data_IF_636021688642
#
_entry.id   IF_636021688642
#
_cell.length_a   1.000
_cell.length_b   1.000
_cell.length_c   1.000
_cell.angle_alpha   90.00
_cell.angle_beta   90.00
_cell.angle_gamma   90.00
#
_symmetry.space_group_name_H-M   'P 1'
#
loop_
_entity.id
_entity.type
_entity.pdbx_description
1 polymer ?
#
# COMPACT_ATOMS: atom_id res chain seq x y z
N UNK A 1 -4.01 -16.67 -6.25
CA UNK A 1 -3.18 -16.20 -5.91
C UNK A 1 -2.56 -14.37 -6.01
N UNK A 2 -2.68 -13.54 -6.43
CA UNK A 2 -2.40 -12.48 -6.91
C UNK A 2 -3.00 -11.58 -6.26
N UNK A 3 -4.45 -11.96 -6.03
CA UNK A 3 -5.62 -11.13 -5.63
C UNK A 3 -5.85 -11.54 -4.65
N UNK A 4 -5.73 -12.64 -4.16
CA UNK A 4 -5.83 -12.69 -2.51
C UNK A 4 -4.31 -12.81 -2.14
N UNK A 5 -3.78 -12.21 -2.30
CA UNK A 5 -2.20 -11.40 -1.67
C UNK A 5 -2.84 -9.92 -1.28
N UNK A 6 -3.52 -9.17 -2.79
CA UNK A 6 -3.95 -7.81 -2.30
C UNK A 6 -5.37 -8.36 -1.07
N UNK A 7 -5.97 -8.97 -1.10
CA UNK A 7 -6.80 -8.91 0.03
C UNK A 7 -6.35 -9.45 1.11
N UNK A 8 -5.27 -9.83 1.67
CA UNK A 8 -4.35 -10.20 3.17
C UNK A 8 -3.75 -8.97 2.80
N UNK A 9 -3.19 -7.87 2.26
CA UNK A 9 -2.38 -6.41 2.77
C UNK A 9 -3.69 -5.62 2.64
N UNK A 10 -4.98 -5.49 2.27
CA UNK A 10 -5.89 -4.92 2.41
C UNK A 10 -6.35 -4.86 4.15
N UNK A 11 -6.99 -6.43 4.51
CA UNK A 11 -7.13 -6.95 5.76
C UNK A 11 -5.87 -6.29 6.67
N UNK A 12 -4.60 -7.08 6.42
CA UNK A 12 -3.56 -6.22 7.32
C UNK A 12 -3.63 -4.90 7.70
N UNK A 13 -3.82 -4.21 6.78
CA UNK A 13 -3.51 -2.58 6.65
C UNK A 13 -4.50 -2.02 7.66
N UNK A 14 -5.93 -2.25 6.95
CA UNK A 14 -7.11 -2.06 7.79
C UNK A 14 -6.99 -1.82 8.85
N UNK A 15 -6.24 -3.02 9.82
CA UNK A 15 -6.36 -3.79 10.96
C UNK A 15 -5.18 -2.77 11.63
N UNK A 16 -3.93 -2.06 10.59
CA UNK A 16 -3.12 -0.94 11.20
C UNK A 16 -3.45 -0.04 11.38
N UNK A 17 -4.70 0.32 10.45
CA UNK A 17 -5.46 1.78 10.46
C UNK A 17 -5.81 1.90 11.71
N UNK A 18 -7.02 0.73 12.48
CA UNK A 18 -7.65 0.68 13.52
C UNK A 18 -6.61 0.52 14.89
N UNK A 19 -5.32 -0.12 14.58
CA UNK A 19 -3.95 0.04 15.78
C UNK A 19 -4.16 1.17 16.11
N UNK A 20 -3.61 2.02 14.82
CA UNK A 20 -3.75 3.98 14.93
C UNK A 20 -4.15 4.37 15.74
N UNK A 21 -6.04 3.81 15.79
CA UNK A 21 -6.49 4.98 16.02
C UNK A 21 -6.74 4.67 17.65
N UNK A 22 -6.34 4.02 18.15
CA UNK A 22 -5.94 3.56 19.83
C UNK A 22 -4.32 4.11 20.68
N UNK A 23 -3.73 4.71 19.51
CA UNK A 23 -2.64 5.14 19.93
C UNK A 23 -2.78 7.29 19.82
N UNK A 24 -1.96 7.57 20.77
CA UNK A 24 -2.16 9.20 21.41
C UNK A 24 -1.45 9.36 19.56
N UNK A 25 -2.36 10.46 19.03
CA UNK A 25 -1.82 11.39 18.10
C UNK A 25 -0.23 11.70 17.98
N UNK A 26 0.64 11.99 18.75
CA UNK A 26 1.81 12.04 19.02
C UNK A 26 2.83 11.07 18.85
N UNK A 27 2.47 9.95 19.04
CA UNK A 27 2.63 8.54 18.88
C UNK A 27 2.80 7.94 17.68
N UNK A 28 1.61 8.34 16.67
CA UNK A 28 1.14 8.06 15.44
C UNK A 28 2.29 9.39 14.26
N UNK A 29 2.70 10.30 14.51
CA UNK A 29 3.30 10.82 13.60
C UNK A 29 4.28 10.85 14.24
N UNK A 30 5.42 10.12 15.23
CA UNK A 30 6.22 10.55 15.98
C UNK A 30 7.28 10.08 15.15
N UNK A 31 8.63 10.94 14.91
CA UNK A 31 9.81 10.42 14.55
C UNK A 31 10.43 9.15 14.92
N UNK A 32 10.49 7.98 14.03
CA UNK A 32 11.07 6.69 14.53
C UNK A 32 11.90 6.51 12.89
N UNK A 33 13.22 5.47 13.46
CA UNK A 33 13.93 4.91 12.62
C UNK A 33 13.15 4.19 11.71
N UNK A 34 13.41 4.09 10.41
CA UNK A 34 13.00 3.08 9.21
C UNK A 34 11.73 3.35 8.99
N UNK A 35 11.27 2.79 7.36
CA UNK A 35 9.71 2.89 6.82
C UNK A 35 10.04 4.63 6.17
N UNK A 36 8.63 4.66 6.65
CA UNK A 36 8.54 6.84 5.74
C UNK A 36 8.72 7.26 7.35
N UNK A 37 9.24 7.12 8.47
CA UNK A 37 10.09 7.67 9.71
C UNK A 37 8.57 8.05 10.60
N UNK A 38 7.40 7.86 10.20
CA UNK A 38 6.04 7.46 11.36
C UNK A 38 5.34 6.74 10.72
N UNK A 39 4.13 5.84 11.63
CA UNK A 39 2.84 5.25 11.50
C UNK A 39 2.01 5.37 10.01
N UNK A 40 1.75 7.05 10.50
CA UNK A 40 1.23 8.00 9.08
C UNK A 40 1.62 7.71 8.54
N UNK A 41 2.96 8.42 7.74
CA UNK A 41 3.13 8.44 6.80
C UNK A 41 3.81 7.47 6.16
N UNK A 42 4.12 5.90 6.71
CA UNK A 42 4.47 4.79 6.37
C UNK A 42 2.76 3.59 5.76
N UNK A 43 1.91 3.95 6.59
CA UNK A 43 0.54 3.71 6.05
C UNK A 43 0.11 4.56 4.81
N UNK A 44 0.52 5.85 4.65
CA UNK A 44 -0.30 6.42 3.55
C UNK A 44 1.34 6.09 2.27
N UNK A 45 1.93 5.64 2.70
CA UNK A 45 3.24 5.27 1.55
C UNK A 45 3.20 4.64 0.57
N UNK A 46 2.58 3.10 1.97
CA UNK A 46 2.43 2.10 1.04
C UNK A 46 0.93 2.04 -0.11
N UNK A 47 -0.18 2.86 0.56
CA UNK A 47 -1.02 3.17 -0.17
C UNK A 47 -0.93 3.82 -1.20
N UNK A 48 0.21 4.84 -1.22
CA UNK A 48 0.54 5.91 -2.41
C UNK A 48 1.23 4.80 -3.21
N UNK A 49 2.13 3.78 -2.91
CA UNK A 49 2.70 3.24 -3.73
C UNK A 49 1.79 2.05 -4.74
N UNK A 50 0.78 1.48 -4.26
CA UNK A 50 -0.52 0.71 -4.87
C UNK A 50 -1.50 2.08 -5.74
N UNK A 51 -1.53 3.26 -5.77
CA UNK A 51 -2.50 3.86 -6.26
C UNK A 51 -1.60 4.30 -7.70
N UNK A 52 0.01 4.38 -7.43
CA UNK A 52 0.79 4.93 -8.23
C UNK A 52 0.72 3.36 -9.56
N UNK A 53 1.01 2.46 -8.83
CA UNK A 53 1.24 1.32 -9.52
C UNK A 53 -0.01 0.72 -10.57
N UNK A 54 -1.10 0.86 -10.08
CA UNK A 54 -2.50 0.54 -10.61
C UNK A 54 -2.66 1.16 -11.68
N UNK A 55 -2.42 2.77 -11.05
CA UNK A 55 -2.84 3.38 -12.24
C UNK A 55 -2.16 4.00 -13.56
N UNK A 56 -0.68 3.63 -12.79
CA UNK A 56 0.12 3.01 -14.13
C UNK A 56 -0.26 2.26 -14.91
N UNK A 57 -0.08 1.22 -14.51
CA UNK A 57 -0.99 -0.05 -15.54
C UNK A 57 -2.21 -0.28 -16.01
N UNK A 58 -3.41 1.10 -15.50
CA UNK A 58 -4.45 1.25 -15.95
C UNK A 58 -4.43 2.69 -16.73
N UNK A 59 -3.39 3.04 -17.19
CA UNK A 59 -3.12 4.79 -17.73
C UNK A 59 -4.72 5.10 -17.27
N UNK A 60 -4.22 5.67 -16.10
CA UNK A 60 -5.17 6.49 -15.07
C UNK A 60 -4.18 7.59 -14.77
N UNK A 61 -4.68 8.61 -14.26
CA UNK A 61 -3.72 10.15 -13.89
C UNK A 61 -3.31 9.67 -12.33
N UNK A 62 -1.95 9.63 -11.73
CA UNK A 62 -1.72 9.40 -10.90
C UNK A 62 -1.87 10.59 -9.99
N UNK A 63 -2.47 10.50 -8.82
CA UNK A 63 -2.51 11.28 -7.54
C UNK A 63 -1.15 12.00 -6.82
N UNK A 64 -0.50 12.89 -7.25
CA UNK A 64 0.63 13.55 -6.41
C UNK A 64 0.33 14.34 -5.12
N UNK A 65 0.74 13.97 -4.06
CA UNK A 65 0.44 14.54 -2.44
C UNK A 65 1.75 14.74 -2.09
N UNK A 66 2.25 15.95 -1.51
CA UNK A 66 3.33 16.05 -0.47
C UNK A 66 2.97 15.54 0.76
N UNK A 67 4.09 14.47 1.25
CA UNK A 67 3.66 13.37 2.19
C UNK A 67 3.39 13.94 3.61
N UNK A 68 4.27 15.44 3.77
CA UNK A 68 4.29 16.56 4.71
C UNK A 68 3.26 17.26 4.86
N UNK A 69 2.11 16.90 4.06
CA UNK A 69 0.75 17.47 4.16
C UNK A 69 0.08 16.45 4.59
N UNK A 70 0.52 15.57 4.77
CA UNK A 70 -0.27 14.27 5.42
C UNK A 70 -0.64 14.47 7.07
N UNK A 71 -1.40 15.06 7.10
CA UNK A 71 -1.75 14.82 9.78
C UNK A 71 -2.08 14.18 10.01
N UNK A 72 -3.80 13.61 9.60
CA UNK A 72 -4.51 12.98 10.06
C UNK A 72 -4.52 11.92 9.13
N UNK A 73 -5.26 10.62 10.28
CA UNK A 73 -5.16 8.95 10.03
C UNK A 73 -6.61 9.15 9.30
N UNK A 74 -7.03 10.01 9.54
CA UNK A 74 -8.91 10.15 8.82
C UNK A 74 -8.49 10.56 6.80
N UNK A 75 -7.02 10.85 6.53
CA UNK A 75 -6.64 11.31 5.31
C UNK A 75 -6.54 9.78 4.99
N UNK A 76 -5.67 9.32 5.77
CA UNK A 76 -4.87 7.99 5.42
C UNK A 76 -6.22 6.57 4.89
N UNK A 77 -7.23 6.51 5.57
CA UNK A 77 -8.61 6.06 5.61
C UNK A 77 -9.28 6.53 4.44
N UNK A 78 -9.07 7.34 4.06
CA UNK A 78 -10.30 8.00 2.82
C UNK A 78 -9.99 7.83 1.24
N UNK A 79 -7.80 7.62 1.81
CA UNK A 79 -7.36 7.29 0.52
C UNK A 79 -7.16 5.90 0.14
N UNK A 80 -7.38 5.21 1.14
CA UNK A 80 -7.18 3.50 1.41
C UNK A 80 -8.52 3.32 0.54
N UNK A 81 -9.44 3.43 0.84
CA UNK A 81 -10.97 3.30 0.54
C UNK A 81 -10.89 3.58 -1.04
N UNK A 82 -10.35 4.84 -1.45
CA UNK A 82 -10.48 5.01 -2.89
C UNK A 82 -9.41 4.38 -3.66
N UNK A 83 -8.31 4.30 -3.09
CA UNK A 83 -7.31 3.35 -3.77
C UNK A 83 -8.00 1.72 -3.84
N UNK A 84 -8.26 1.24 -2.86
CA UNK A 84 -8.84 0.29 -2.87
C UNK A 84 -10.13 -0.61 -4.02
N UNK A 85 -10.88 0.54 -3.56
CA UNK A 85 -11.84 0.44 -4.82
C UNK A 85 -11.86 0.60 -6.13
N UNK A 86 -10.44 1.48 -6.19
CA UNK A 86 -10.21 1.35 -7.82
C UNK A 86 -9.11 0.11 -8.13
N UNK A 87 -8.17 -0.30 -7.55
CA UNK A 87 -7.43 -1.53 -7.77
C UNK A 87 -8.78 -2.77 -7.71
N UNK A 88 -9.72 -2.81 -6.82
CA UNK A 88 -11.00 -3.96 -6.90
C UNK A 88 -11.23 -3.72 -8.22
N UNK A 89 -11.35 -2.45 -9.22
CA UNK A 89 -12.19 -2.15 -10.76
C UNK A 89 -10.78 -3.04 -11.53
N UNK A 90 -9.93 -2.76 -10.86
CA UNK A 90 -8.59 -2.88 -12.20
C UNK A 90 -8.78 -3.91 -12.04
N UNK A 91 -8.66 -5.13 -10.94
CA UNK A 91 -8.14 -6.57 -10.43
C UNK A 91 -9.70 -7.04 -11.82
N UNK A 92 -10.55 -6.71 -11.64
CA UNK A 92 -12.05 -7.00 -12.50
C UNK A 92 -11.52 -7.05 -13.67
N UNK A 93 -11.00 -5.85 -13.85
CA UNK A 93 -11.02 -5.68 -15.95
C UNK A 93 -10.11 -6.23 -16.64
N UNK A 94 -9.09 -6.73 -15.48
CA UNK A 94 -7.66 -7.50 -16.24
C UNK A 94 -8.12 -8.97 -16.24
N UNK A 95 -8.64 -9.42 -15.31
CA UNK A 95 -8.99 -10.70 -15.51
C UNK A 95 -10.38 -10.94 -16.63
N UNK A 96 -11.02 -9.90 -16.91
CA UNK A 96 -12.19 -10.76 -17.59
C UNK A 96 -12.15 -9.60 -19.05
N UNK A 97 -11.09 -8.93 -18.89
CA UNK A 97 -11.06 -7.80 -20.64
C UNK A 97 -9.71 -7.75 -20.91
N UNK A 98 -8.62 -7.60 -19.84
CA UNK A 98 -7.15 -7.60 -21.02
C UNK A 98 -6.36 -8.54 -21.23
N UNK A 99 -6.52 -10.24 -20.56
CA UNK A 99 -5.98 -11.41 -20.80
C UNK A 99 -4.32 -11.27 -20.30
N UNK A 100 -3.97 -12.14 -20.57
CA UNK A 100 -2.16 -12.49 -19.54
C UNK A 100 -1.20 -11.56 -20.23
N UNK A 101 -0.14 -11.76 -19.56
CA UNK A 101 1.31 -11.26 -20.16
C UNK A 101 1.21 -9.32 -20.51
N UNK A 102 0.31 -8.70 -20.33
CA UNK A 102 0.27 -7.21 -20.14
C UNK A 102 1.87 -6.69 -19.73
N UNK A 103 2.31 -5.67 -20.23
CA UNK A 103 3.23 -5.17 -19.97
C UNK A 103 3.09 -3.05 -20.01
N UNK A 104 3.33 -3.04 -18.67
CA UNK A 104 3.77 -1.70 -18.63
C UNK A 104 5.04 -0.77 -19.09
N UNK A 105 4.70 0.02 -20.18
CA UNK A 105 6.26 0.85 -20.35
C UNK A 105 6.28 1.99 -19.51
N UNK A 106 7.35 2.05 -18.64
CA UNK A 106 8.03 3.74 -18.04
C UNK A 106 8.75 4.24 -18.88
N UNK A 107 8.70 5.78 -19.29
CA UNK A 107 9.22 6.45 -19.70
C UNK A 107 10.45 7.17 -18.55
N UNK A 108 11.75 6.87 -18.69
CA UNK A 108 12.74 7.88 -17.68
C UNK A 108 12.75 9.10 -18.49
N UNK A 109 13.58 9.92 -17.44
CA UNK A 109 13.47 11.23 -18.31
C UNK A 109 14.79 11.60 -18.78
N UNK A 110 15.58 10.40 -19.29
CA UNK A 110 16.68 10.38 -20.42
C UNK A 110 16.16 9.83 -21.40
N UNK A 111 14.99 9.26 -21.70
CA UNK A 111 14.17 9.01 -23.00
C UNK A 111 14.26 7.30 -23.18
N UNK A 112 14.85 6.52 -21.75
CA UNK A 112 15.17 5.30 -21.72
C UNK A 112 13.69 4.75 -21.24
N UNK A 113 12.86 3.69 -22.22
CA UNK A 113 11.55 3.26 -22.07
C UNK A 113 11.91 1.36 -20.75
N UNK A 114 11.66 1.65 -19.85
CA UNK A 114 11.73 0.91 -19.10
C UNK A 114 10.11 -0.67 -19.04
N UNK A 115 10.01 -1.83 -18.85
CA UNK A 115 9.17 -2.67 -19.48
C UNK A 115 8.90 -3.48 -18.65
N UNK A 116 7.73 -3.59 -17.71
CA UNK A 116 7.68 -4.61 -16.59
C UNK A 116 6.34 -5.33 -17.16
N UNK A 117 6.28 -6.57 -16.72
CA UNK A 117 5.10 -7.25 -16.56
C UNK A 117 4.52 -6.88 -16.07
N UNK A 118 2.66 -7.12 -15.90
CA UNK A 118 1.86 -6.81 -15.21
C UNK A 118 2.38 -7.32 -13.60
N UNK A 119 2.09 -8.93 -13.88
CA UNK A 119 2.54 -9.71 -12.87
C UNK A 119 3.46 -9.10 -11.84
N UNK A 120 4.71 -8.52 -12.45
CA UNK A 120 6.30 -8.44 -11.74
C UNK A 120 5.45 -7.09 -10.43
N UNK A 121 5.03 -6.08 -11.38
CA UNK A 121 4.51 -4.76 -10.93
C UNK A 121 3.73 -4.91 -9.47
N UNK A 122 2.75 -5.75 -10.13
CA UNK A 122 1.69 -6.30 -8.83
C UNK A 122 2.46 -7.18 -7.52
N UNK A 123 3.14 -7.98 -8.11
CA UNK A 123 3.99 -8.75 -7.16
C UNK A 123 4.88 -7.47 -6.16
N UNK A 124 5.22 -6.55 -7.02
CA UNK A 124 6.31 -5.28 -6.35
C UNK A 124 5.43 -4.79 -5.03
N UNK A 125 4.08 -4.42 -6.14
CA UNK A 125 3.16 -3.72 -4.79
C UNK A 125 2.77 -4.83 -3.74
N UNK A 126 2.34 -5.85 -3.84
CA UNK A 126 1.85 -6.52 -2.74
C UNK A 126 3.57 -7.20 -1.47
N UNK A 127 4.72 -6.90 -1.77
CA UNK A 127 5.98 -7.61 -1.30
C UNK A 127 6.22 -6.28 -0.75
N UNK A 128 6.25 -4.71 -1.39
CA UNK A 128 6.81 -3.48 -1.16
C UNK A 128 5.78 -3.16 0.68
N UNK A 129 4.28 -3.60 0.16
CA UNK A 129 3.53 -2.90 1.66
C UNK A 129 4.28 -4.11 2.83
N UNK A 130 4.20 -5.80 2.51
CA UNK A 130 4.63 -6.57 3.58
C UNK A 130 5.88 -5.72 4.14
N UNK A 131 6.54 -5.39 3.07
CA UNK A 131 7.85 -5.30 3.91
C UNK A 131 7.58 -4.11 4.83
N UNK A 132 6.90 -3.33 4.66
CA UNK A 132 6.55 -1.90 5.52
C UNK A 132 5.52 -2.17 6.67
N UNK A 133 4.77 -3.54 6.16
CA UNK A 133 4.38 -3.37 7.47
C UNK A 133 4.52 -4.06 8.29
N UNK A 134 5.59 -5.16 8.06
CA UNK A 134 6.75 -5.46 8.86
C UNK A 134 7.45 -4.33 9.72
N UNK A 135 8.13 -3.56 9.75
CA UNK A 135 8.43 -2.13 9.97
C UNK A 135 7.21 -1.69 11.34
N UNK A 136 6.16 -1.57 11.01
CA UNK A 136 5.30 -1.18 11.96
C UNK A 136 5.63 -2.15 13.21
N UNK A 137 5.42 -3.30 12.71
CA UNK A 137 5.50 -4.52 14.06
C UNK A 137 6.41 -3.98 14.81
N UNK A 138 7.44 -3.64 14.67
CA UNK A 138 9.08 -3.38 15.59
C UNK A 138 8.41 -2.17 16.20
N UNK A 139 7.78 -0.78 15.72
CA UNK A 139 7.44 -0.12 16.68
C UNK A 139 6.68 -0.10 17.49
N UNK A 140 5.26 -1.05 17.20
CA UNK A 140 4.40 -1.43 18.40
C UNK A 140 4.66 -2.24 18.94
N UNK A 141 5.79 -2.96 19.26
CA UNK A 141 6.77 -3.46 19.97
C UNK A 141 7.43 -2.34 20.94
N UNK A 142 8.14 -1.74 20.37
CA UNK A 142 9.13 -0.77 21.28
C UNK A 142 8.31 0.25 22.13
N UNK A 143 6.94 0.53 21.63
CA UNK A 143 5.86 1.18 22.31
C UNK A 143 4.74 0.02 23.69
N UNK A 144 5.80 -1.13 23.60
CA UNK A 144 5.09 -2.44 24.35
C UNK A 144 3.50 -3.12 24.28
N UNK A 145 3.13 -2.42 22.79
CA UNK A 145 1.83 -2.73 22.58
C UNK A 145 2.32 -4.25 21.30
N UNK A 146 1.26 -4.62 21.28
CA UNK A 146 0.81 -5.83 20.55
C UNK A 146 0.91 -5.69 18.73
N UNK A 147 1.27 -5.66 18.19
CA UNK A 147 1.64 -5.97 16.71
C UNK A 147 -0.11 -6.53 16.27
N UNK A 148 -0.17 -5.96 15.21
CA UNK A 148 -1.10 -6.61 14.30
C UNK A 148 -0.70 -8.00 13.76
N UNK A 149 -1.59 -8.73 13.73
CA UNK A 149 -0.91 -10.07 13.32
C UNK A 149 -0.87 -10.39 11.45
N UNK A 150 0.20 -10.92 11.20
CA UNK A 150 0.75 -10.31 10.31
C UNK A 150 0.55 -12.07 9.20
N UNK A 151 0.09 -13.22 9.93
CA UNK A 151 0.18 -14.29 9.40
C UNK A 151 -1.37 -14.78 8.33
N UNK A 152 -0.50 -14.94 7.41
CA UNK A 152 -1.72 -15.35 6.19
C UNK A 152 -2.67 -16.78 6.58
N UNK A 153 -1.68 -17.46 7.23
CA UNK A 153 -2.82 -18.72 7.84
C UNK A 153 -4.01 -18.68 8.24
N UNK A 154 -4.32 -17.20 9.00
CA UNK A 154 -5.44 -17.07 9.66
C UNK A 154 -6.42 -16.44 9.05
N UNK A 155 -6.08 -15.40 7.68
CA UNK A 155 -6.85 -14.47 7.10
C UNK A 155 -7.91 -15.55 6.39
N UNK A 156 -9.30 -14.84 6.32
CA UNK A 156 -10.17 -14.83 6.23
C UNK A 156 -11.00 -13.59 5.44
N UNK A 157 -11.01 -14.18 3.63
CA UNK A 157 -10.96 -12.93 2.37
C UNK A 157 -11.65 -13.46 1.24
#
# INVERSE_FOLDING_TARGET
MQEELFRYNWQVRNEWIEWCEEIPYEELIRKRIGGMGSFLHTLYHVIDCEQLWINQMWNKPVITTDLRAITQLDEVKSYDVATRTRTELFLHELANSWGTNRILEVSKRNGEILRFPFEKVMSHIITHEMHHIGQLSIWAREMGRVPVNSDLLIRDF
#
